data_IF_254078125455
#
_entry.id   IF_254078125455
#
_cell.length_a   1.000
_cell.length_b   1.000
_cell.length_c   1.000
_cell.angle_alpha   90.00
_cell.angle_beta   90.00
_cell.angle_gamma   90.00
#
_symmetry.space_group_name_H-M   'P 1'
#
loop_
_entity.id
_entity.type
_entity.pdbx_description
1 polymer ?
#
# COMPACT_ATOMS: atom_id res chain seq x y z
N UNK A 1 -12.03 -4.20 11.17
CA UNK A 1 -10.58 -4.30 11.30
C UNK A 1 -10.08 -3.37 11.69
N UNK A 2 -9.29 -2.91 12.85
CA UNK A 2 -8.58 -1.41 13.30
C UNK A 2 -7.73 -1.55 11.99
N UNK A 3 -7.11 -0.01 12.16
CA UNK A 3 -5.87 0.39 10.58
C UNK A 3 -5.01 -0.48 11.66
N UNK A 4 -4.62 -0.51 12.47
CA UNK A 4 -3.14 -1.23 12.45
C UNK A 4 -3.06 -2.34 11.90
N UNK A 5 -4.13 -3.04 11.99
CA UNK A 5 -4.49 -4.86 11.32
C UNK A 5 -3.91 -4.67 9.90
N UNK A 6 -4.73 -4.18 9.45
CA UNK A 6 -4.76 -3.81 7.56
C UNK A 6 -2.90 -3.44 7.66
N UNK A 7 -1.91 -2.59 8.23
CA UNK A 7 -0.74 -2.48 8.28
C UNK A 7 0.18 -3.56 8.69
N UNK A 8 0.00 -4.09 9.57
CA UNK A 8 0.51 -5.45 10.22
C UNK A 8 0.19 -6.43 9.09
N UNK A 9 -0.56 -6.61 8.74
CA UNK A 9 -0.83 -7.55 7.48
C UNK A 9 -0.09 -7.20 6.26
N UNK A 10 -0.45 -6.03 5.63
CA UNK A 10 0.62 -5.74 4.63
C UNK A 10 1.77 -5.82 4.90
N UNK A 11 2.39 -5.63 5.61
CA UNK A 11 3.88 -5.60 6.16
C UNK A 11 4.25 -7.00 6.30
N UNK A 12 3.44 -8.25 6.67
CA UNK A 12 3.83 -9.38 6.82
C UNK A 12 3.52 -10.13 5.40
N UNK A 13 2.74 -9.48 4.92
CA UNK A 13 2.45 -10.01 3.65
C UNK A 13 4.12 -9.58 2.37
N UNK A 14 3.97 -8.37 2.38
CA UNK A 14 5.23 -7.93 1.93
C UNK A 14 6.80 -8.21 1.99
N UNK A 15 6.79 -8.14 3.54
CA UNK A 15 8.32 -9.02 4.31
C UNK A 15 8.25 -10.42 4.32
N UNK A 16 6.99 -10.83 4.55
CA UNK A 16 7.27 -12.38 4.66
C UNK A 16 7.02 -12.45 5.82
N UNK A 17 6.74 -13.62 6.76
CA UNK A 17 7.28 -13.59 8.38
C UNK A 17 8.47 -14.48 8.22
N UNK A 18 9.14 -13.46 9.75
CA UNK A 18 10.03 -13.80 10.13
C UNK A 18 10.33 -15.10 10.59
N UNK A 19 11.56 -15.48 9.87
CA UNK A 19 11.48 -17.24 9.42
C UNK A 19 11.63 -17.71 8.07
N UNK A 20 12.49 -18.35 7.12
CA UNK A 20 12.64 -18.82 5.82
C UNK A 20 11.41 -18.66 4.58
N UNK A 21 11.22 -17.26 4.94
CA UNK A 21 10.07 -17.15 3.65
C UNK A 21 10.83 -16.74 2.41
N UNK A 22 10.26 -18.10 1.29
CA UNK A 22 11.08 -18.05 -0.08
C UNK A 22 10.90 -16.81 -0.82
N UNK A 23 11.94 -15.69 -1.34
CA UNK A 23 11.57 -14.73 -1.85
C UNK A 23 10.66 -15.19 -3.00
N UNK A 24 10.46 -16.72 -3.37
CA UNK A 24 9.36 -16.75 -4.86
C UNK A 24 8.12 -16.79 -3.71
N UNK A 25 7.61 -17.06 -2.89
CA UNK A 25 6.34 -16.79 -1.79
C UNK A 25 5.92 -15.58 -1.80
N UNK A 26 6.66 -14.82 -1.44
CA UNK A 26 6.46 -13.31 -1.12
C UNK A 26 5.96 -12.66 -2.25
N UNK A 27 6.56 -12.70 -3.57
CA UNK A 27 6.16 -12.46 -4.69
C UNK A 27 5.18 -12.34 -5.19
N UNK A 28 4.42 -14.15 -4.49
CA UNK A 28 3.36 -14.42 -5.20
C UNK A 28 1.94 -14.30 -4.18
N UNK A 29 2.83 -13.23 -3.35
CA UNK A 29 1.76 -13.01 -2.20
C UNK A 29 1.82 -11.77 -2.74
N UNK A 30 2.13 -11.26 -2.73
CA UNK A 30 1.83 -9.39 -3.36
C UNK A 30 1.36 -9.91 -4.84
N UNK A 31 1.72 -11.02 -5.48
CA UNK A 31 1.17 -10.78 -6.93
C UNK A 31 -1.03 -11.42 -6.66
N UNK A 32 -0.83 -12.21 -5.46
CA UNK A 32 -2.29 -12.48 -5.27
C UNK A 32 -3.02 -11.39 -4.54
N UNK A 33 -2.59 -11.07 -3.64
CA UNK A 33 -2.56 -9.45 -3.07
C UNK A 33 -3.18 -8.21 -3.99
N UNK A 34 -2.48 -7.81 -5.13
CA UNK A 34 -2.56 -7.14 -6.23
C UNK A 34 -4.16 -7.34 -6.75
N UNK A 35 -4.15 -9.07 -7.46
CA UNK A 35 -4.98 -9.11 -8.28
C UNK A 35 -6.11 -9.30 -7.23
N UNK A 36 -6.56 -9.38 -5.70
CA UNK A 36 -7.32 -9.43 -4.87
C UNK A 36 -8.20 -7.68 -4.98
N UNK A 37 -7.16 -6.92 -4.93
CA UNK A 37 -7.25 -5.53 -4.59
C UNK A 37 -8.39 -5.07 -6.15
N UNK A 38 -7.51 -5.45 -7.41
CA UNK A 38 -7.93 -5.64 -8.53
C UNK A 38 -9.25 -6.05 -8.72
N UNK A 39 -9.71 -7.21 -8.08
CA UNK A 39 -11.09 -7.67 -8.15
C UNK A 39 -11.97 -7.16 -6.75
N UNK A 40 -11.16 -6.69 -6.16
CA UNK A 40 -12.40 -5.49 -5.14
C UNK A 40 -13.10 -4.22 -5.18
N UNK A 41 -11.99 -3.64 -6.33
CA UNK A 41 -12.04 -2.68 -7.06
C UNK A 41 -13.24 -2.36 -8.40
N UNK A 42 -13.44 -3.41 -9.07
CA UNK A 42 -13.59 -3.54 -10.06
C UNK A 42 -15.41 -3.56 -9.79
N UNK A 43 -15.87 -2.51 -10.81
CA UNK A 43 -17.40 -2.13 -10.86
C UNK A 43 -18.54 -3.55 -10.48
N UNK A 44 -17.85 -4.98 -10.71
CA UNK A 44 -19.09 -6.00 -10.50
C UNK A 44 -18.75 -6.18 -9.18
N UNK A 45 -18.24 -5.77 -8.14
CA UNK A 45 -17.57 -5.67 -7.41
C UNK A 45 -18.56 -5.78 -6.25
N UNK A 46 -19.23 -6.76 -5.22
CA UNK A 46 -20.30 -6.07 -3.79
C UNK A 46 -19.73 -4.90 -3.11
N UNK A 47 -18.24 -4.67 -2.80
CA UNK A 47 -17.70 -3.36 -2.01
C UNK A 47 -17.71 -2.34 -2.69
N UNK A 48 -18.25 -1.52 -1.67
CA UNK A 48 -18.53 -0.03 -1.92
C UNK A 48 -17.20 0.53 -2.13
N UNK A 49 -17.32 1.55 -2.76
CA UNK A 49 -16.23 2.82 -2.53
C UNK A 49 -15.77 2.94 -1.41
N UNK A 50 -16.62 3.49 -0.58
CA UNK A 50 -16.71 3.85 0.62
C UNK A 50 -15.69 2.78 1.57
N UNK A 51 -16.13 1.59 1.71
CA UNK A 51 -15.27 0.32 2.21
C UNK A 51 -13.67 0.33 1.31
N UNK A 52 -13.64 0.47 0.02
CA UNK A 52 -12.12 0.28 -0.77
C UNK A 52 -11.50 1.92 -0.15
N UNK A 53 -12.14 2.79 0.19
CA UNK A 53 -11.67 4.21 0.73
C UNK A 53 -11.16 4.11 2.56
N UNK A 54 -11.96 3.27 3.04
CA UNK A 54 -11.34 2.79 4.05
C UNK A 54 -9.95 2.51 4.06
N UNK A 55 -9.69 1.36 3.36
CA UNK A 55 -8.51 0.36 2.67
C UNK A 55 -7.40 1.66 2.67
N UNK A 56 -7.58 2.38 1.82
CA UNK A 56 -7.18 3.14 0.69
C UNK A 56 -5.97 4.45 2.32
N UNK A 57 -7.27 4.30 2.89
CA UNK A 57 -6.83 5.90 3.99
C UNK A 57 -6.18 4.93 5.36
N UNK A 58 -5.75 3.40 5.56
CA UNK A 58 -5.17 2.88 6.54
C UNK A 58 -3.88 2.87 6.23
N UNK A 59 -3.57 2.34 4.74
CA UNK A 59 -2.64 2.02 3.89
C UNK A 59 -1.49 3.40 3.53
N UNK A 60 -2.28 4.05 3.53
CA UNK A 60 -1.41 5.32 3.15
C UNK A 60 -0.51 5.99 4.39
N UNK A 61 -0.58 5.97 5.63
CA UNK A 61 0.44 6.81 6.18
C UNK A 61 1.64 5.67 6.44
N UNK A 62 1.40 4.30 6.04
CA UNK A 62 3.14 3.49 5.69
C UNK A 62 3.94 4.15 4.83
N UNK A 63 3.68 4.98 3.95
CA UNK A 63 4.16 5.69 2.89
C UNK A 63 5.74 6.45 3.58
N UNK A 64 5.32 7.20 4.24
CA UNK A 64 6.65 8.47 5.26
C UNK A 64 7.34 7.38 6.19
N UNK A 65 6.55 6.31 7.02
CA UNK A 65 7.89 5.74 7.55
C UNK A 65 8.69 4.72 6.68
N UNK A 66 7.90 4.13 5.66
CA UNK A 66 9.31 3.20 4.57
C UNK A 66 10.28 4.14 3.89
N UNK A 67 9.67 5.44 3.34
CA UNK A 67 10.70 6.46 3.03
C UNK A 67 11.69 7.01 4.22
N UNK A 68 11.31 7.21 4.98
CA UNK A 68 11.66 7.76 6.59
C UNK A 68 13.11 6.61 6.81
N UNK A 69 12.52 5.38 6.81
CA UNK A 69 13.99 4.19 7.12
C UNK A 69 15.28 4.38 6.59
N UNK A 70 16.08 3.77 7.11
CA UNK A 70 17.69 3.89 6.58
C UNK A 70 18.04 2.32 6.28
N UNK A 71 17.04 1.91 6.41
CA UNK A 71 17.07 0.07 6.10
C UNK A 71 16.57 0.06 4.71
N UNK A 72 17.57 -0.39 3.60
CA UNK A 72 17.28 -0.74 2.33
C UNK A 72 16.23 -1.30 2.31
N UNK A 73 15.80 -2.47 3.27
CA UNK A 73 14.83 -3.44 2.94
C UNK A 73 13.51 -2.46 3.05
N UNK A 74 13.17 -1.37 3.93
CA UNK A 74 11.78 -0.47 4.07
C UNK A 74 11.63 -0.17 2.69
N UNK A 75 12.99 0.78 2.14
CA UNK A 75 12.89 1.20 0.81
C UNK A 75 12.37 0.68 -0.67
N UNK A 76 12.45 -0.40 -0.09
CA UNK A 76 12.43 -1.71 -1.36
C UNK A 76 11.05 -1.95 -1.09
N UNK A 77 9.74 -1.76 -0.30
CA UNK A 77 8.63 -2.27 0.13
C UNK A 77 8.04 -1.10 -0.14
N UNK A 78 7.99 0.23 -0.80
CA UNK A 78 7.38 1.57 -0.82
C UNK A 78 6.65 1.48 -2.49
N UNK A 79 7.47 0.73 -3.24
CA UNK A 79 7.20 0.54 -5.11
C UNK A 79 5.74 -0.37 -4.38
N UNK A 80 6.05 -1.23 -3.31
CA UNK A 80 4.62 -2.71 -3.74
C UNK A 80 3.71 -1.52 -3.04
N UNK A 81 3.86 -1.11 -2.14
CA UNK A 81 2.61 0.14 -1.33
C UNK A 81 2.37 0.93 -2.44
N UNK A 82 3.14 1.70 -3.24
CA UNK A 82 2.58 2.01 -4.11
C UNK A 82 1.21 1.79 -5.53
N UNK A 83 2.32 0.17 -5.82
CA UNK A 83 1.26 -0.60 -6.62
C UNK A 83 -0.19 -0.87 -5.68
N UNK A 84 -0.49 -1.06 -4.33
CA UNK A 84 -1.68 -0.87 -4.04
C UNK A 84 -2.21 -0.07 -4.00
N UNK A 85 -2.04 1.19 -3.22
CA UNK A 85 -2.90 2.55 -2.95
C UNK A 85 -3.43 2.77 -4.41
N UNK A 86 -2.56 2.65 -5.46
CA UNK A 86 -2.60 3.30 -6.70
C UNK A 86 -4.12 2.77 -7.26
N UNK A 87 -4.12 1.15 -7.23
CA UNK A 87 -5.52 0.13 -7.50
C UNK A 87 -6.43 0.41 -6.71
N UNK A 88 -6.30 0.64 -5.28
CA UNK A 88 -7.57 0.92 -4.39
C UNK A 88 -8.06 2.51 -4.48
N UNK A 89 -6.54 3.82 -5.32
CA UNK A 89 -7.41 5.15 -5.41
C UNK A 89 -8.36 4.82 -6.65
N UNK A 90 -7.88 4.09 -7.39
CA UNK A 90 -9.14 4.14 -8.73
C UNK A 90 -10.45 3.17 -8.39
N UNK A 91 -11.01 3.23 -7.67
CA UNK A 91 -12.35 2.38 -7.04
C UNK A 91 -13.32 3.27 -7.31
N UNK A 92 -14.71 3.04 -7.69
CA UNK A 92 -15.69 4.14 -8.13
C UNK A 92 -15.39 4.85 -9.25
N UNK A 93 -15.70 6.03 -8.49
CA UNK A 93 -15.36 8.01 -8.93
C UNK A 93 -13.83 8.21 -8.83
N UNK A 94 -12.90 7.30 -8.67
CA UNK A 94 -11.99 7.74 -8.26
C UNK A 94 -11.26 8.66 -7.61
N UNK A 95 -12.25 9.14 -6.49
CA UNK A 95 -11.78 10.31 -5.58
C UNK A 95 -10.67 9.59 -4.69
N UNK A 96 -10.21 8.73 -4.47
CA UNK A 96 -9.03 8.05 -3.83
C UNK A 96 -8.17 8.68 -4.53
N UNK A 97 -7.95 8.77 -5.84
CA UNK A 97 -6.81 9.33 -6.54
C UNK A 97 -6.01 10.71 -5.75
N UNK A 98 -7.16 12.23 -5.43
CA UNK A 98 -7.00 12.64 -5.05
C UNK A 98 -6.63 12.95 -3.25
N UNK A 99 -6.63 11.80 -2.56
CA UNK A 99 -6.01 11.30 -1.19
C UNK A 99 -4.76 10.84 -1.19
N UNK A 100 -4.56 10.11 -2.32
CA UNK A 100 -3.12 9.87 -2.93
C UNK A 100 -2.12 11.09 -3.43
N UNK A 101 -3.04 11.58 -4.16
CA UNK A 101 -1.94 12.96 -4.44
C UNK A 101 -1.46 13.99 -3.93
N UNK A 102 -2.33 14.35 -2.58
CA UNK A 102 -1.93 14.81 -1.52
C UNK A 102 -1.08 13.94 -0.73
N UNK A 103 -0.92 12.99 -0.47
CA UNK A 103 -0.05 11.89 0.05
C UNK A 103 1.27 12.00 -0.81
N UNK A 104 1.30 11.90 -1.55
CA UNK A 104 2.70 11.99 -2.64
C UNK A 104 3.76 12.68 -2.51
N UNK A 105 2.75 13.84 -2.81
CA UNK A 105 3.51 15.31 -2.17
C UNK A 105 3.90 15.27 -0.78
N UNK A 106 3.85 14.58 -0.05
CA UNK A 106 4.27 14.95 1.25
C UNK A 106 5.36 14.62 1.39
N UNK A 107 5.47 13.32 0.73
CA UNK A 107 6.58 11.78 0.59
C UNK A 107 7.48 12.56 -0.49
N UNK A 108 7.38 13.14 -1.91
CA UNK A 108 8.30 13.51 -2.26
C UNK A 108 8.94 15.12 -1.40
N UNK A 109 8.76 15.69 -0.66
CA UNK A 109 8.98 16.55 0.51
C UNK A 109 10.07 15.95 1.28
N UNK A 110 9.44 15.14 2.19
CA UNK A 110 10.27 13.74 2.51
C UNK A 110 11.47 13.31 2.02
N UNK A 111 11.68 13.39 0.59
CA UNK A 111 12.62 12.75 0.08
C UNK A 111 13.19 13.80 0.04
N UNK A 112 12.78 14.77 -0.48
CA UNK A 112 14.00 16.11 -0.96
C UNK A 112 14.71 16.23 0.41
N UNK A 113 14.26 15.74 1.88
CA UNK A 113 14.37 16.79 2.93
C UNK A 113 16.06 15.95 3.41
N UNK A 114 15.88 14.69 2.79
CA UNK A 114 16.97 13.38 2.77
C UNK A 114 18.07 13.54 1.87
N UNK A 115 17.96 14.66 0.63
CA UNK A 115 19.24 14.78 0.10
C UNK A 115 19.71 16.34 0.55
N UNK A 116 19.47 17.13 1.03
CA UNK A 116 19.86 18.44 1.83
C UNK A 116 20.80 17.94 2.33
#
# INVERSE_FOLDING_TARGET
>A
LDKGDIQALFTKIIKGSEGTCDDSVVRDNNTLLLTLFQHIVNDKSPISEDNVMIILKALIPMGAPLLESNQSLDLLIFPDLMMVVQVLAGAGSGYGHVILFESAVQWLELCKSKLA
#
